data_IF_731287942098
#
_entry.id   IF_731287942098
#
_cell.length_a   1.000
_cell.length_b   1.000
_cell.length_c   1.000
_cell.angle_alpha   90.00
_cell.angle_beta   90.00
_cell.angle_gamma   90.00
#
_symmetry.space_group_name_H-M   'P 1'
#
loop_
_entity.id
_entity.type
_entity.pdbx_description
1 polymer ?
#
# COMPACT_ATOMS: atom_id res chain seq x y z
N UNK A 1 -6.83 14.19 1.96
CA UNK A 1 -7.86 13.88 0.89
C UNK A 1 -7.88 12.01 1.15
N UNK A 2 -9.30 11.55 0.93
CA UNK A 2 -9.64 9.76 1.30
C UNK A 2 -10.15 9.26 -0.03
N UNK A 3 -9.66 8.01 0.12
CA UNK A 3 -9.42 7.27 -1.05
C UNK A 3 -10.51 6.03 -0.70
N UNK A 4 -11.39 5.58 -1.49
CA UNK A 4 -12.02 4.29 -1.68
C UNK A 4 -11.62 3.34 -2.16
N UNK A 5 -11.06 2.21 -1.77
CA UNK A 5 -10.75 0.69 -2.34
C UNK A 5 -11.84 0.24 -2.30
N UNK A 6 -12.97 -0.29 -4.20
CA UNK A 6 -13.60 -1.02 -4.27
C UNK A 6 -13.09 -2.20 -5.07
N UNK A 7 -13.99 -3.12 -4.90
CA UNK A 7 -13.77 -4.42 -6.40
C UNK A 7 -15.39 -4.30 -6.89
N UNK A 8 -14.66 -3.63 -8.38
CA UNK A 8 -16.10 -3.77 -9.58
C UNK A 8 -15.96 -5.10 -10.31
N UNK A 9 -16.47 -5.70 -10.59
CA UNK A 9 -16.60 -6.99 -11.14
C UNK A 9 -15.22 -7.35 -11.41
N UNK A 10 -14.72 -7.69 -9.95
CA UNK A 10 -13.87 -8.53 -10.26
C UNK A 10 -12.51 -7.45 -10.31
N UNK A 11 -12.36 -6.69 -10.47
CA UNK A 11 -11.32 -5.52 -10.67
C UNK A 11 -11.07 -4.83 -9.74
N UNK A 12 -10.22 -4.51 -8.66
CA UNK A 12 -10.13 -3.54 -7.50
C UNK A 12 -9.47 -2.25 -8.31
N UNK A 13 -10.34 -1.25 -7.64
CA UNK A 13 -9.91 0.05 -8.02
C UNK A 13 -9.84 1.09 -6.65
N UNK A 14 -9.55 2.34 -7.29
CA UNK A 14 -8.75 3.31 -6.02
C UNK A 14 -9.88 4.74 -6.29
N UNK A 15 -10.90 5.01 -5.78
CA UNK A 15 -11.49 6.05 -6.17
C UNK A 15 -11.54 7.49 -5.13
N UNK A 16 -11.79 8.70 -5.22
CA UNK A 16 -12.13 9.35 -4.62
C UNK A 16 -13.31 9.40 -3.83
N UNK A 17 -12.78 9.39 -2.82
CA UNK A 17 -14.23 9.34 -1.95
C UNK A 17 -15.03 10.40 -1.68
N UNK A 18 -14.54 11.40 -2.20
CA UNK A 18 -15.31 12.83 -1.99
C UNK A 18 -16.19 12.78 -3.41
N UNK A 19 -15.99 12.02 -4.15
CA UNK A 19 -16.69 12.25 -5.62
C UNK A 19 -17.79 10.88 -5.95
N UNK A 20 -17.82 9.88 -4.76
CA UNK A 20 -18.15 8.34 -4.95
C UNK A 20 -19.09 8.31 -4.02
N UNK A 21 -20.38 7.80 -3.86
CA UNK A 21 -20.76 7.42 -3.23
C UNK A 21 -20.83 5.96 -2.40
N UNK A 22 -20.78 6.14 -0.77
CA UNK A 22 -20.39 4.64 -0.05
C UNK A 22 -21.16 3.37 -0.52
N UNK A 23 -20.57 2.02 -0.58
CA UNK A 23 -20.94 1.04 -0.64
C UNK A 23 -20.56 -0.09 0.36
N UNK A 24 -21.24 -0.92 0.20
CA UNK A 24 -20.54 -2.36 0.76
C UNK A 24 -19.67 -2.75 0.26
N UNK A 25 -18.59 -3.00 1.54
CA UNK A 25 -17.63 -3.80 1.03
C UNK A 25 -16.28 -2.54 0.74
N UNK A 26 -16.63 -1.42 0.63
CA UNK A 26 -15.35 -0.61 0.50
C UNK A 26 -14.55 -0.14 1.94
N UNK A 27 -13.66 -0.64 0.98
CA UNK A 27 -12.20 0.03 2.34
C UNK A 27 -12.08 1.45 2.40
N UNK A 28 -12.15 2.05 3.39
CA UNK A 28 -11.99 3.52 3.32
C UNK A 28 -10.34 3.89 3.87
N UNK A 29 -9.56 4.59 2.75
CA UNK A 29 -8.19 5.40 3.64
C UNK A 29 -7.99 6.85 3.94
N UNK A 30 -8.29 7.01 4.96
CA UNK A 30 -7.96 8.17 5.23
C UNK A 30 -6.54 8.54 4.82
N UNK A 31 -6.34 10.24 4.81
CA UNK A 31 -4.53 10.86 4.69
C UNK A 31 -3.51 9.92 5.07
N UNK A 32 -3.83 9.66 6.62
CA UNK A 32 -2.15 8.64 7.19
C UNK A 32 -2.52 7.40 6.00
N UNK A 33 -3.41 6.80 5.86
CA UNK A 33 -3.45 5.59 5.62
C UNK A 33 -2.88 5.59 4.28
N UNK A 34 -3.48 6.48 3.45
CA UNK A 34 -2.70 6.49 2.45
C UNK A 34 -1.50 7.21 2.00
N UNK A 35 -1.27 7.93 2.46
CA UNK A 35 0.35 8.63 2.99
C UNK A 35 1.03 7.51 3.45
N UNK A 36 0.85 6.39 4.28
CA UNK A 36 1.74 5.38 4.71
C UNK A 36 1.53 4.38 3.80
N UNK A 37 0.88 3.83 2.80
CA UNK A 37 0.44 3.19 1.56
C UNK A 37 1.56 3.33 0.63
N UNK A 38 1.14 5.10 0.20
CA UNK A 38 2.36 5.49 -0.73
C UNK A 38 3.35 5.23 -0.91
N UNK A 39 4.22 5.53 0.68
CA UNK A 39 5.41 5.58 1.01
C UNK A 39 5.99 4.02 1.23
N UNK A 40 5.53 2.92 0.87
CA UNK A 40 5.38 1.35 1.24
C UNK A 40 5.62 1.29 0.01
N UNK A 41 4.88 1.94 -0.91
CA UNK A 41 5.13 1.47 -2.68
C UNK A 41 6.12 2.19 -3.25
N UNK A 42 6.41 3.59 -3.23
CA UNK A 42 7.84 4.15 -3.12
C UNK A 42 8.63 3.60 -2.43
N UNK A 43 8.81 3.03 -1.20
CA UNK A 43 10.30 2.63 -1.14
C UNK A 43 10.63 0.96 -1.80
N UNK A 44 9.65 0.23 -2.17
CA UNK A 44 9.74 -1.05 -2.65
C UNK A 44 9.88 -1.02 -4.21
N UNK A 45 9.34 0.34 -4.99
CA UNK A 45 9.35 0.45 -6.32
C UNK A 45 10.91 0.51 -6.83
N UNK A 46 11.61 -0.44 -7.16
CA UNK A 46 12.73 -0.66 -7.93
C UNK A 46 14.18 0.12 -8.12
N UNK A 47 14.03 0.51 -6.21
CA UNK A 47 15.28 1.19 -5.92
C UNK A 47 15.25 2.69 -6.40
N UNK A 48 14.75 3.48 -7.02
CA UNK A 48 14.06 4.82 -7.23
C UNK A 48 14.30 5.73 -6.12
N UNK A 49 15.46 6.45 -5.92
CA UNK A 49 15.71 6.92 -4.72
C UNK A 49 14.42 7.93 -5.31
N UNK A 50 13.11 7.87 -4.35
CA UNK A 50 12.05 8.63 -4.28
C UNK A 50 12.27 9.97 -3.34
N UNK A 51 12.62 10.72 -4.05
CA UNK A 51 13.84 11.98 -3.03
C UNK A 51 12.61 12.85 -2.02
N UNK A 52 11.70 12.03 -1.58
CA UNK A 52 11.03 11.64 0.07
C UNK A 52 11.77 12.38 0.86
N UNK A 53 11.80 13.50 1.57
CA UNK A 53 12.78 13.74 2.94
C UNK A 53 12.28 11.94 3.29
N UNK A 54 12.61 10.78 4.44
CA UNK A 54 12.94 9.70 4.89
C UNK A 54 12.35 10.24 5.94
N UNK A 55 11.09 10.17 6.24
CA UNK A 55 10.25 10.47 7.46
C UNK A 55 10.45 9.35 8.26
N UNK A 56 9.81 9.86 9.42
CA UNK A 56 9.74 8.96 10.91
C UNK A 56 8.44 7.12 10.72
N UNK A 57 7.91 7.99 9.90
CA UNK A 57 6.86 6.20 9.93
C UNK A 57 7.96 5.41 8.56
N UNK A 58 8.49 5.65 7.98
CA UNK A 58 9.65 4.27 7.07
C UNK A 58 10.32 4.04 8.55
N UNK A 59 11.27 4.94 9.34
CA UNK A 59 11.77 3.79 10.05
C UNK A 59 10.91 2.96 10.79
N UNK A 60 9.91 3.34 11.34
CA UNK A 60 8.42 2.83 11.93
C UNK A 60 8.44 1.09 11.04
N UNK A 61 7.79 1.34 9.76
CA UNK A 61 7.87 0.60 9.09
C UNK A 61 8.80 -0.65 8.65
N UNK A 62 9.93 0.04 8.66
CA UNK A 62 11.45 -1.19 9.00
C UNK A 62 11.68 -1.77 9.97
N UNK A 63 11.55 -1.47 11.28
CA UNK A 63 11.04 -2.30 12.57
C UNK A 63 10.51 -3.23 12.65
N UNK A 64 9.39 -3.65 11.77
CA UNK A 64 8.70 -4.49 11.47
C UNK A 64 8.52 -5.29 10.33
N UNK A 65 9.90 -4.83 9.42
CA UNK A 65 10.62 -6.05 8.76
C UNK A 65 11.14 -7.63 9.41
N UNK A 66 10.42 -8.46 9.25
CA UNK A 66 10.92 -10.02 10.75
C UNK A 66 11.62 -10.85 9.52
N UNK A 67 10.89 -11.09 8.44
CA UNK A 67 11.85 -11.57 7.36
C UNK A 67 12.12 -10.73 6.00
N UNK A 68 12.58 -11.39 4.98
CA UNK A 68 13.40 -11.04 3.86
C UNK A 68 12.31 -11.40 2.80
N UNK A 69 11.84 -9.93 1.98
CA UNK A 69 10.72 -10.28 1.04
C UNK A 69 11.04 -11.56 -0.46
N UNK A 70 12.31 -10.86 -0.79
CA UNK A 70 12.82 -12.10 -2.07
C UNK A 70 12.63 -13.53 -1.58
N UNK A 71 13.27 -14.33 0.00
CA UNK A 71 13.38 -15.46 0.29
C UNK A 71 12.04 -16.12 0.36
N UNK A 72 10.91 -15.23 1.00
CA UNK A 72 9.65 -15.47 1.11
C UNK A 72 9.10 -15.46 -0.02
N UNK A 73 9.61 -15.07 -1.24
CA UNK A 73 7.91 -14.64 -2.46
C UNK A 73 8.78 -16.01 -3.64
N UNK A 74 10.27 -16.59 -3.10
CA UNK A 74 10.99 -18.00 -3.64
C UNK A 74 10.52 -19.11 -3.02
N UNK A 75 10.03 -19.06 -1.56
CA UNK A 75 9.74 -20.34 -0.71
C UNK A 75 7.77 -19.95 -0.97
N UNK A 76 7.38 -19.25 -1.91
CA UNK A 76 5.65 -19.26 -2.09
C UNK A 76 5.35 -19.89 -3.48
N UNK A 77 6.42 -19.15 -4.29
CA UNK A 77 5.99 -19.51 -5.67
C UNK A 77 6.61 -21.45 -6.01
N UNK A 78 7.85 -21.67 -4.98
CA UNK A 78 7.79 -23.11 -5.03
C UNK A 78 6.78 -24.23 -4.32
N UNK A 79 6.28 -23.75 -3.51
CA UNK A 79 4.75 -24.05 -2.85
C UNK A 79 3.44 -24.80 -3.53
N UNK A 80 3.74 -23.93 -5.00
CA UNK A 80 2.57 -23.93 -6.40
C UNK A 80 2.59 -24.69 -7.06
#
# INVERSE_FOLDING_TARGET
>A
MSIRIRTINGTTVALCAAETDPAVGDIYLDDTMHHALAAKFAQDWEGQEVNWEYHPEWQTMATQKLRDAETELRAWSDMQ
#
